data_IF_676827243338
#
_entry.id   IF_676827243338
#
_cell.length_a   1.000
_cell.length_b   1.000
_cell.length_c   1.000
_cell.angle_alpha   90.00
_cell.angle_beta   90.00
_cell.angle_gamma   90.00
#
_symmetry.space_group_name_H-M   'P 1'
#
loop_
_entity.id
_entity.type
_entity.pdbx_description
1 polymer ?
#
# COMPACT_ATOMS: atom_id res chain seq x y z
N UNK A 1 -6.83 17.75 -11.58
CA UNK A 1 -6.33 16.20 -11.36
C UNK A 1 -6.30 15.84 -10.18
N UNK A 2 -6.54 14.94 -10.01
CA UNK A 2 -6.38 13.85 -8.78
C UNK A 2 -5.67 13.15 -8.99
N UNK A 3 -5.16 12.56 -7.10
CA UNK A 3 -4.16 11.86 -7.12
C UNK A 3 -4.58 10.36 -6.12
N UNK A 4 -4.69 9.27 -7.31
CA UNK A 4 -5.06 8.36 -7.22
C UNK A 4 -4.28 7.08 -6.77
N UNK A 5 -4.63 6.44 -5.99
CA UNK A 5 -3.45 5.25 -5.21
C UNK A 5 -4.21 3.81 -5.78
N UNK A 6 -3.67 2.79 -6.05
CA UNK A 6 -3.81 1.35 -6.33
C UNK A 6 -3.51 0.42 -5.40
N UNK A 7 -4.27 -0.61 -5.29
CA UNK A 7 -3.51 -1.25 -3.29
C UNK A 7 -4.02 -2.50 -3.48
N UNK A 8 -2.97 -3.40 -2.99
CA UNK A 8 -3.38 -4.59 -2.42
C UNK A 8 -3.41 -4.76 -0.98
N UNK A 9 -4.96 -5.18 -0.74
CA UNK A 9 -5.77 -5.86 0.15
C UNK A 9 -5.09 -7.23 0.67
N UNK A 10 -5.35 -7.43 1.70
CA UNK A 10 -5.07 -8.90 2.66
C UNK A 10 -6.29 -9.66 2.81
N UNK A 11 -5.63 -10.85 3.20
CA UNK A 11 -6.65 -11.97 4.18
C UNK A 11 -6.65 -11.38 5.35
N UNK A 12 -7.61 -11.60 6.46
CA UNK A 12 -8.15 -10.79 7.86
C UNK A 12 -6.99 -11.10 7.92
N UNK A 13 -6.67 -12.11 8.79
CA UNK A 13 -5.45 -12.42 9.17
C UNK A 13 -4.34 -11.56 9.39
N UNK A 14 -3.80 -11.78 8.09
CA UNK A 14 -2.78 -10.52 8.13
C UNK A 14 -2.76 -9.21 7.45
N UNK A 15 -3.85 -8.69 7.97
CA UNK A 15 -4.53 -7.34 7.59
C UNK A 15 -4.61 -7.06 9.36
N UNK A 16 -5.31 -7.86 10.32
CA UNK A 16 -5.12 -7.81 11.66
C UNK A 16 -3.78 -7.73 12.06
N UNK A 17 -2.88 -8.62 12.10
CA UNK A 17 -1.45 -8.55 12.43
C UNK A 17 -0.76 -7.26 12.43
N UNK A 18 -1.03 -6.74 10.90
CA UNK A 18 -0.32 -5.09 10.62
C UNK A 18 -1.56 -4.18 11.15
N UNK A 19 -2.46 -4.10 11.56
CA UNK A 19 -3.20 -3.19 11.76
C UNK A 19 -2.96 -3.22 13.79
N UNK A 20 -2.80 -4.49 13.81
CA UNK A 20 -2.23 -4.24 15.56
C UNK A 20 -0.96 -3.44 16.02
N UNK A 21 -0.19 -3.61 14.96
CA UNK A 21 1.30 -2.86 14.59
C UNK A 21 1.07 -1.30 14.84
N UNK A 22 0.21 -0.82 13.62
CA UNK A 22 -0.28 0.41 13.66
C UNK A 22 -1.33 0.98 14.81
N UNK A 23 -1.76 0.49 15.17
CA UNK A 23 -2.54 0.86 16.34
C UNK A 23 -2.03 0.89 17.35
N UNK A 24 -0.90 0.20 17.56
CA UNK A 24 0.09 0.47 19.06
C UNK A 24 1.31 1.20 19.11
N UNK A 25 1.54 1.86 17.80
CA UNK A 25 2.55 2.66 17.19
C UNK A 25 1.42 3.99 17.77
N UNK A 26 0.64 3.92 17.03
CA UNK A 26 -0.14 5.30 16.90
C UNK A 26 -0.54 5.90 18.41
N UNK A 27 -0.96 4.20 19.30
CA UNK A 27 -1.17 4.83 20.85
C UNK A 27 -0.04 5.46 21.38
N UNK A 28 1.00 4.64 21.23
CA UNK A 28 2.47 5.04 21.95
C UNK A 28 3.45 6.70 21.25
N UNK A 29 3.42 6.31 20.37
CA UNK A 29 3.65 7.77 19.97
C UNK A 29 3.17 9.21 19.42
N UNK A 30 1.35 9.27 19.21
CA UNK A 30 0.48 10.17 19.09
C UNK A 30 0.83 10.52 17.98
N UNK A 31 1.45 9.42 16.57
CA UNK A 31 1.11 10.06 15.02
C UNK A 31 0.25 8.55 14.61
N UNK A 32 -0.63 9.19 14.40
CA UNK A 32 -2.12 8.61 13.93
C UNK A 32 -2.71 9.00 12.51
N UNK A 33 -2.04 9.57 12.13
CA UNK A 33 -2.93 9.25 10.45
C UNK A 33 -3.34 8.54 9.89
N UNK A 34 -2.50 7.21 9.67
CA UNK A 34 -3.03 6.04 9.01
C UNK A 34 -4.75 5.80 9.54
N UNK A 35 -4.94 5.68 10.99
CA UNK A 35 -5.86 5.08 11.63
C UNK A 35 -6.95 6.37 11.30
N UNK A 36 -6.51 7.77 11.80
CA UNK A 36 -7.34 8.98 11.51
C UNK A 36 -8.04 8.54 10.11
N UNK A 37 -7.42 8.79 9.23
CA UNK A 37 -7.45 8.46 7.88
C UNK A 37 -8.70 7.42 7.55
N UNK A 38 -8.55 6.31 8.17
CA UNK A 38 -8.72 5.46 7.87
C UNK A 38 -8.44 4.36 6.81
N UNK A 39 -7.35 4.42 6.58
CA UNK A 39 -6.48 3.89 5.75
C UNK A 39 -6.20 2.37 6.55
N UNK A 40 -6.57 1.32 5.50
CA UNK A 40 -6.59 -0.14 6.09
C UNK A 40 -4.71 -0.47 5.33
N UNK A 41 -4.23 -1.64 6.35
CA UNK A 41 -3.44 -2.21 5.75
C UNK A 41 -2.73 -2.79 4.44
N UNK A 42 -2.28 -2.23 3.64
CA UNK A 42 -2.05 -2.27 1.95
C UNK A 42 -0.79 -2.21 1.25
N UNK A 43 -0.37 -2.73 0.32
CA UNK A 43 0.38 -2.23 -0.76
C UNK A 43 0.39 -1.68 -1.82
N UNK A 44 0.70 -0.55 -2.25
CA UNK A 44 0.20 0.27 -3.25
C UNK A 44 0.88 -0.16 -4.23
N UNK A 45 0.63 -0.36 -5.24
CA UNK A 45 0.98 -0.78 -6.33
C UNK A 45 1.26 -0.18 -7.95
N UNK A 46 0.72 1.14 -7.41
CA UNK A 46 0.50 2.55 -8.58
C UNK A 46 0.23 3.43 -7.78
N UNK A 47 0.36 4.82 -7.89
CA UNK A 47 0.19 6.66 -8.03
C UNK A 47 0.17 6.60 -9.45
N UNK A 48 -0.86 7.62 -9.79
CA UNK A 48 -1.63 8.16 -10.52
C UNK A 48 -2.29 9.30 -10.88
N UNK A 49 -1.76 10.05 -11.49
CA UNK A 49 -2.81 11.35 -11.50
C UNK A 49 -3.46 11.76 -12.89
N UNK A 50 -4.77 12.16 -12.73
CA UNK A 50 -5.36 11.82 -13.43
C UNK A 50 -6.51 12.77 -13.75
N UNK A 51 -7.62 13.75 -14.55
CA UNK A 51 -8.54 14.42 -14.74
C UNK A 51 -10.06 13.45 -15.01
N UNK A 52 -9.53 12.74 -16.05
CA UNK A 52 -10.31 11.64 -15.89
C UNK A 52 -10.85 10.43 -15.14
N UNK A 53 -11.62 10.35 -14.15
CA UNK A 53 -11.97 9.17 -13.39
C UNK A 53 -12.20 8.15 -13.74
N UNK A 54 -13.40 8.53 -14.65
CA UNK A 54 -14.31 7.53 -15.15
C UNK A 54 -13.65 6.49 -15.79
N UNK A 55 -12.57 6.56 -16.82
CA UNK A 55 -11.96 6.01 -17.84
C UNK A 55 -10.41 5.30 -16.57
N UNK A 56 -10.26 5.93 -15.76
CA UNK A 56 -9.20 5.26 -14.23
C UNK A 56 -10.16 4.02 -13.72
N UNK A 57 -11.19 4.32 -13.39
CA UNK A 57 -12.36 3.47 -12.96
C UNK A 57 -12.51 1.96 -14.11
N UNK A 58 -12.88 2.49 -15.08
CA UNK A 58 -12.82 1.58 -16.16
C UNK A 58 -11.77 0.43 -16.16
N UNK A 59 -10.58 1.44 -16.30
CA UNK A 59 -9.15 0.43 -16.31
C UNK A 59 -9.24 -0.21 -15.19
N UNK A 60 -9.32 0.15 -14.10
CA UNK A 60 -9.13 -0.62 -13.03
C UNK A 60 -10.45 -1.74 -13.09
N UNK A 61 -11.14 -2.22 -13.61
CA UNK A 61 -12.39 -3.28 -13.79
C UNK A 61 -12.28 -3.78 -14.60
N UNK A 62 -11.72 -3.52 -15.82
CA UNK A 62 -10.65 -4.41 -16.58
C UNK A 62 -9.77 -5.37 -16.25
N UNK A 63 -8.61 -4.54 -15.32
CA UNK A 63 -7.39 -5.10 -14.61
C UNK A 63 -8.07 -5.92 -13.02
N UNK A 64 -9.59 -5.81 -12.96
CA UNK A 64 -9.63 -6.78 -12.02
C UNK A 64 -10.57 -7.96 -12.18
N UNK A 65 -10.65 -8.19 -13.26
CA UNK A 65 -11.24 -9.73 -14.11
C UNK A 65 -10.01 -10.24 -14.73
N UNK A 66 -8.80 -9.81 -14.89
CA UNK A 66 -7.41 -10.32 -14.51
C UNK A 66 -6.72 -10.64 -14.03
N UNK A 67 -6.59 -9.99 -13.04
CA UNK A 67 -5.70 -10.17 -11.93
C UNK A 67 -5.99 -11.10 -10.94
N UNK A 68 -5.55 -11.80 -10.58
CA UNK A 68 -5.84 -13.21 -9.58
C UNK A 68 -5.40 -12.83 -8.25
N UNK A 69 -5.26 -13.77 -7.52
CA UNK A 69 -5.15 -13.67 -6.01
C UNK A 69 -3.76 -14.22 -5.85
N UNK A 70 -3.25 -13.37 -4.91
CA UNK A 70 -1.13 -14.65 -4.76
C UNK A 70 -0.62 -14.04 -3.70
N UNK A 71 0.27 -14.43 -3.46
CA UNK A 71 1.21 -14.61 -2.03
C UNK A 71 1.95 -13.56 -1.76
N UNK A 72 1.80 -13.01 -1.09
CA UNK A 72 3.29 -12.11 -0.83
C UNK A 72 3.59 -12.06 0.96
N UNK A 73 5.03 -11.88 1.18
CA UNK A 73 5.64 -12.29 2.17
C UNK A 73 6.24 -11.39 2.84
N UNK A 74 5.74 -10.94 3.70
CA UNK A 74 6.81 -9.94 4.83
C UNK A 74 7.82 -10.47 5.45
N UNK A 75 9.22 -9.70 5.12
CA UNK A 75 10.67 -10.44 5.65
C UNK A 75 11.25 -9.26 6.61
N UNK A 76 10.87 -7.83 6.29
CA UNK A 76 11.54 -7.49 6.86
C UNK A 76 10.96 -5.76 7.70
N UNK A 77 11.77 -4.92 8.46
CA UNK A 77 11.16 -3.79 9.23
C UNK A 77 12.07 -3.03 7.79
N UNK A 78 11.41 -1.86 7.31
CA UNK A 78 12.12 -0.61 6.31
C UNK A 78 11.51 0.63 7.22
N UNK A 79 12.03 1.46 6.31
CA UNK A 79 12.39 3.02 6.55
C UNK A 79 12.85 4.06 5.78
N UNK A 80 11.55 4.37 5.15
CA UNK A 80 11.53 6.34 4.55
C UNK A 80 12.30 7.48 5.81
N UNK A 81 13.41 7.63 6.05
CA UNK A 81 14.21 7.72 6.91
C UNK A 81 13.17 9.80 6.43
N UNK A 82 13.34 10.54 7.54
CA UNK A 82 13.15 9.62 9.02
C UNK A 82 11.21 9.68 8.99
N UNK A 83 10.23 9.58 8.33
CA UNK A 83 9.26 10.11 8.19
C UNK A 83 8.37 8.88 7.79
N UNK A 84 8.83 7.60 7.67
CA UNK A 84 7.98 6.25 7.47
C UNK A 84 8.63 5.01 7.77
N UNK A 85 7.53 4.46 8.99
CA UNK A 85 8.40 2.80 9.03
C UNK A 85 7.27 2.13 8.76
N UNK A 86 7.83 0.82 7.91
CA UNK A 86 6.96 -0.30 6.93
C UNK A 86 7.60 -1.83 7.16
N UNK A 87 6.52 -2.08 6.74
CA UNK A 87 7.06 -3.92 6.69
C UNK A 87 7.31 -3.78 5.00
N UNK A 88 8.58 -4.66 4.71
CA UNK A 88 8.75 -4.83 3.58
C UNK A 88 8.33 -6.39 2.95
N UNK A 89 7.90 -6.35 1.88
CA UNK A 89 7.46 -7.79 1.35
C UNK A 89 8.89 -8.43 0.56
N UNK A 90 9.00 -9.28 0.51
CA UNK A 90 9.74 -9.72 -0.75
C UNK A 90 9.40 -9.55 -1.92
N UNK A 91 9.91 -8.96 -2.97
CA UNK A 91 9.87 -9.15 -4.85
C UNK A 91 10.12 -9.89 -4.89
N UNK A 92 8.31 -10.79 -5.43
CA UNK A 92 8.43 -11.74 -5.69
C UNK A 92 7.57 -11.23 -7.65
N UNK A 93 7.68 -12.54 -8.02
CA UNK A 93 6.96 -12.24 -9.51
C UNK A 93 5.51 -11.96 -9.54
N UNK A 94 4.57 -11.88 -8.74
CA UNK A 94 3.38 -11.64 -8.51
C UNK A 94 3.26 -10.21 -8.08
N UNK A 95 4.00 -9.72 -7.17
CA UNK A 95 4.17 -7.97 -7.10
C UNK A 95 4.39 -7.43 -8.20
N UNK A 96 5.68 -7.94 -8.92
CA UNK A 96 6.11 -7.05 -10.21
C UNK A 96 5.73 -7.41 -11.11
N UNK A 97 5.02 -8.16 -11.40
CA UNK A 97 3.43 -8.36 -12.58
C UNK A 97 2.33 -7.56 -12.70
N UNK A 98 1.91 -7.30 -11.42
CA UNK A 98 0.95 -6.61 -10.76
C UNK A 98 1.08 -5.45 -10.79
N UNK A 99 2.51 -4.68 -9.83
CA UNK A 99 2.82 -3.18 -10.44
C UNK A 99 3.01 -2.69 -12.31
N UNK A 100 3.30 -3.91 -12.93
CA UNK A 100 3.68 -3.50 -14.40
C UNK A 100 2.38 -3.42 -15.17
N UNK A 101 1.25 -4.45 -14.65
CA UNK A 101 -0.07 -4.91 -15.64
C UNK A 101 -1.07 -3.44 -15.17
N UNK A 102 -0.73 -3.17 -13.76
CA UNK A 102 -1.67 -1.62 -13.36
C UNK A 102 -0.93 -0.30 -14.20
N UNK A 103 0.19 -0.34 -13.79
CA UNK A 103 0.82 1.17 -14.16
C UNK A 103 0.76 0.91 -15.63
N UNK A 104 1.09 0.10 -16.69
CA UNK A 104 1.06 -0.19 -18.27
C UNK A 104 -0.33 -0.23 -18.80
N UNK A 105 -1.49 -0.01 -17.74
CA UNK A 105 -2.67 -0.24 -18.30
C UNK A 105 -3.30 1.46 -17.84
N UNK A 106 -2.80 2.12 -16.73
CA UNK A 106 -3.38 3.47 -16.51
C UNK A 106 -2.63 4.59 -16.96
N UNK A 107 -1.50 4.46 -16.99
CA UNK A 107 -0.15 5.21 -17.95
C UNK A 107 -0.91 5.45 -19.30
N UNK A 108 -1.76 4.17 -20.22
CA UNK A 108 -2.08 5.21 -21.12
C UNK A 108 -2.79 6.34 -21.37
N UNK A 109 -3.56 6.67 -20.30
CA UNK A 109 -4.68 7.84 -19.93
C UNK A 109 -4.76 8.72 -18.37
N UNK A 110 -3.51 9.14 -17.86
CA UNK A 110 -3.12 9.38 -16.48
C UNK A 110 -1.36 9.35 -16.54
N UNK A 111 -0.88 10.51 -15.86
CA UNK A 111 0.54 10.48 -15.39
C UNK A 111 0.84 9.76 -14.33
N UNK A 112 2.04 9.66 -14.26
CA UNK A 112 2.87 8.92 -13.18
C UNK A 112 2.68 9.71 -11.73
N UNK A 113 1.85 9.38 -11.12
CA UNK A 113 1.85 10.14 -9.46
C UNK A 113 2.89 10.05 -8.57
N UNK A 114 3.03 10.66 -7.47
CA UNK A 114 4.00 10.33 -6.55
C UNK A 114 5.72 10.53 -6.56
N UNK A 115 6.35 11.43 -7.76
CA UNK A 115 7.27 11.97 -8.91
C UNK A 115 8.25 10.06 -9.10
N UNK A 116 6.95 9.50 -9.68
CA UNK A 116 7.32 8.24 -10.59
C UNK A 116 7.90 7.13 -9.06
N UNK A 117 7.53 7.17 -8.04
CA UNK A 117 8.34 6.28 -7.23
C UNK A 117 7.75 4.70 -7.33
N UNK A 118 6.53 4.78 -7.66
CA UNK A 118 5.33 3.95 -7.82
C UNK A 118 5.44 3.10 -9.18
N UNK A 119 6.60 3.50 -10.40
CA UNK A 119 6.64 2.77 -11.56
C UNK A 119 7.15 1.40 -11.33
N UNK A 120 7.46 0.60 -12.58
CA UNK A 120 8.26 -0.41 -12.71
C UNK A 120 9.62 -0.38 -11.99
N UNK A 121 10.42 -1.09 -11.59
CA UNK A 121 11.80 -1.21 -11.59
C UNK A 121 12.52 0.17 -11.02
N UNK A 122 11.34 1.12 -10.59
CA UNK A 122 11.66 2.36 -9.12
C UNK A 122 10.90 2.29 -8.00
N UNK A 123 9.66 0.94 -7.86
CA UNK A 123 9.41 0.51 -6.88
C UNK A 123 9.93 0.32 -5.71
N UNK A 124 9.53 0.46 -4.77
CA UNK A 124 9.73 -0.50 -3.30
C UNK A 124 8.81 -0.43 -2.82
N UNK A 125 7.97 -2.40 -2.92
CA UNK A 125 7.02 -2.45 -2.69
C UNK A 125 7.19 -2.66 -0.68
N UNK A 126 5.75 -1.65 -0.05
CA UNK A 126 5.69 -1.35 1.09
C UNK A 126 4.39 -1.70 1.84
N UNK A 127 4.39 -2.26 3.03
CA UNK A 127 3.09 -1.39 3.97
C UNK A 127 3.51 -1.07 5.39
N UNK A 128 2.60 0.09 4.75
CA UNK A 128 3.01 1.28 5.47
C UNK A 128 2.58 1.11 7.35
N UNK A 129 3.19 1.43 8.55
CA UNK A 129 2.71 0.93 9.68
C UNK A 129 2.18 2.62 10.41
N UNK A 130 3.20 3.81 10.09
CA UNK A 130 3.25 4.79 10.48
C UNK A 130 3.72 6.10 9.58
N UNK A 131 3.71 7.05 9.53
CA UNK A 131 3.98 8.43 8.49
C UNK A 131 4.00 9.18 9.40
N UNK A 132 4.64 10.40 8.89
CA UNK A 132 4.83 11.77 9.71
C UNK A 132 5.70 11.43 10.89
N UNK A 133 6.43 10.60 11.25
CA UNK A 133 7.42 10.52 12.40
C UNK A 133 8.88 11.16 12.23
N UNK A 134 9.01 11.80 13.31
CA UNK A 134 10.41 12.48 13.48
C UNK A 134 11.08 11.43 14.22
N UNK A 135 12.83 11.89 14.39
CA UNK A 135 14.06 10.92 14.62
C UNK A 135 13.31 10.06 16.15
N UNK A 136 12.78 10.50 17.40
CA UNK A 136 12.33 10.14 18.04
C UNK A 136 10.98 9.30 18.16
N UNK A 137 9.95 9.63 17.82
CA UNK A 137 8.59 9.00 17.32
C UNK A 137 9.32 7.67 16.36
N UNK A 138 9.70 7.53 15.35
CA UNK A 138 10.34 6.67 14.64
C UNK A 138 11.21 5.37 15.72
N UNK A 139 12.04 5.93 16.59
CA UNK A 139 13.01 5.14 17.33
C UNK A 139 11.48 3.74 18.06
N UNK A 140 10.42 5.09 18.76
CA UNK A 140 9.60 4.41 19.66
C UNK A 140 8.68 3.52 18.49
N UNK A 141 8.45 3.70 17.18
CA UNK A 141 7.79 2.79 16.39
C UNK A 141 8.80 1.69 16.42
N UNK A 142 10.05 1.91 15.83
CA UNK A 142 11.12 0.51 15.38
C UNK A 142 10.84 -0.56 16.99
N UNK A 143 11.13 0.05 18.03
CA UNK A 143 10.99 -0.45 18.82
C UNK A 143 9.88 -1.75 19.00
N UNK A 144 8.54 -1.20 19.01
CA UNK A 144 6.86 -1.67 18.76
C UNK A 144 7.76 -2.76 17.57
N UNK A 145 7.57 -2.20 16.39
CA UNK A 145 7.93 -3.50 15.07
C UNK A 145 8.32 -4.45 15.68
N UNK A 146 9.94 -4.39 16.13
CA UNK A 146 10.76 -5.56 16.35
C UNK A 146 10.42 -6.25 17.28
N UNK A 147 10.31 -5.45 18.28
CA UNK A 147 9.04 -6.54 19.24
C UNK A 147 8.12 -7.62 18.65
N UNK A 148 7.30 -7.41 17.85
CA UNK A 148 6.41 -8.03 17.39
C UNK A 148 6.44 -8.72 16.19
N UNK A 149 6.99 -8.11 15.08
CA UNK A 149 7.37 -8.33 13.74
C UNK A 149 8.06 -10.05 13.79
N UNK A 150 7.16 -10.79 13.16
CA UNK A 150 7.69 -12.24 12.72
C UNK A 150 7.27 -12.31 11.34
N UNK A 151 8.30 -12.76 10.48
CA UNK A 151 7.81 -12.79 9.15
C UNK A 151 7.07 -13.62 8.81
N UNK A 152 6.04 -13.20 7.78
CA UNK A 152 4.46 -14.22 7.51
C UNK A 152 3.97 -13.89 5.71
N UNK A 153 3.34 -14.85 5.41
CA UNK A 153 2.85 -14.90 4.27
C UNK A 153 1.57 -14.41 4.14
N UNK A 154 1.39 -13.60 3.30
CA UNK A 154 -0.04 -12.97 3.57
C UNK A 154 -0.89 -13.22 1.66
N UNK A 155 -1.81 -13.15 1.78
CA UNK A 155 -2.72 -13.57 0.51
C UNK A 155 -3.15 -12.29 0.39
N UNK A 156 -2.69 -11.81 -0.76
CA UNK A 156 -3.46 -10.50 -1.73
C UNK A 156 -4.89 -10.92 -2.39
N UNK A 157 -6.29 -10.30 -1.81
CA UNK A 157 -7.07 -10.66 -1.65
C UNK A 157 -8.40 -9.77 -2.52
N UNK A 158 -7.41 -8.36 -2.43
CA UNK A 158 -8.75 -7.70 -2.86
C UNK A 158 -7.70 -6.58 -3.49
N UNK A 159 -7.72 -5.82 -5.07
CA UNK A 159 -7.74 -4.81 -5.39
C UNK A 159 -8.23 -3.98 -5.19
N UNK A 160 -7.68 -1.88 -4.83
CA UNK A 160 -8.42 -1.28 -4.50
C UNK A 160 -7.99 0.25 -5.01
N UNK A 161 -8.97 0.85 -5.74
CA UNK A 161 -8.99 2.14 -6.38
C UNK A 161 -9.47 3.40 -4.62
N UNK A 162 -8.28 4.02 -5.30
CA UNK A 162 -8.78 5.20 -3.65
C UNK A 162 -7.88 6.56 -4.45
N UNK A 163 -8.97 7.36 -4.01
CA UNK A 163 -8.27 9.31 -4.07
C UNK A 163 -7.35 9.16 -2.83
N UNK A 164 -5.89 9.70 -3.38
CA UNK A 164 -5.24 9.75 -2.12
C UNK A 164 -5.12 11.01 -1.13
N UNK A 165 -5.91 11.41 -1.60
CA UNK A 165 -5.55 12.91 -0.38
C UNK A 165 -6.73 14.05 -0.74
N UNK A 166 -7.51 14.01 0.32
CA UNK A 166 -7.72 13.05 1.41
C UNK A 166 -8.36 11.73 1.11
N UNK A 167 -7.91 10.32 1.58
CA UNK A 167 -7.34 9.15 1.31
C UNK A 167 -9.96 9.11 0.97
N UNK A 168 -10.00 8.48 0.46
CA UNK A 168 -11.42 7.85 -0.54
C UNK A 168 -11.14 6.21 -1.16
N UNK A 169 -11.81 5.39 -0.34
CA UNK A 169 -11.79 4.31 -1.52
C UNK A 169 -13.21 4.45 -2.53
N UNK A 170 -13.01 4.37 -3.82
CA UNK A 170 -13.76 4.99 -5.16
C UNK A 170 -14.03 3.51 -6.14
N UNK A 171 -13.32 2.50 -5.44
CA UNK A 171 -13.88 0.93 -6.38
C UNK A 171 -12.66 0.13 -5.82
N UNK A 172 -13.19 -1.26 -5.41
CA UNK A 172 -12.62 -2.43 -4.70
C UNK A 172 -13.35 -3.31 -5.58
N UNK A 173 -11.95 -4.62 -5.48
CA UNK A 173 -12.36 -5.58 -6.74
C UNK A 173 -11.97 -6.87 -5.70
N UNK A 174 -12.84 -8.13 -5.23
CA UNK A 174 -12.39 -9.35 -4.75
C UNK A 174 -11.13 -10.10 -5.87
N UNK A 175 -10.31 -10.27 -5.60
CA UNK A 175 -9.46 -11.48 -6.64
C UNK A 175 -9.54 -13.03 -6.24
N UNK A 176 -9.47 -13.27 -7.65
CA UNK A 176 -9.74 -15.11 -7.50
C UNK A 176 -8.49 -15.77 -7.43
#
# INVERSE_FOLDING_TARGET
>A
MLDYAVTLEFDKESRDKIQEMIDEIAATTGRDYMKKAGIPPHVTVSMVVSDDEESVLSDMEDISKTLKSGNVVFTNIGVFNPQVIYLGPVVNEYLQETCKLVNGRLLKHAEAGNNGYYLPNQWVPHSALAVELDAETLKEAFAIVQAKFIPFAATAERIILARAFPYEEIGSWKLN
#
